data_IF_655649750741
#
_entry.id   IF_655649750741
#
_cell.length_a   1.000
_cell.length_b   1.000
_cell.length_c   1.000
_cell.angle_alpha   90.00
_cell.angle_beta   90.00
_cell.angle_gamma   90.00
#
_symmetry.space_group_name_H-M   'P 1'
#
loop_
_entity.id
_entity.type
_entity.pdbx_description
1 polymer ?
#
# COMPACT_ATOMS: atom_id res chain seq x y z
N UNK A 1 4.24 -12.68 -38.44
CA UNK A 1 4.69 -13.27 -37.32
C UNK A 1 6.09 -12.50 -37.12
N UNK A 2 6.09 -11.67 -35.93
CA UNK A 2 7.41 -10.68 -35.10
C UNK A 2 6.31 -10.00 -34.81
N UNK A 3 5.18 -9.88 -33.09
CA UNK A 3 5.46 -9.22 -32.32
C UNK A 3 6.53 -9.57 -31.14
N UNK A 4 7.15 -9.25 -31.40
CA UNK A 4 8.16 -9.38 -30.44
C UNK A 4 9.40 -8.05 -30.27
N UNK A 5 9.19 -7.32 -29.58
CA UNK A 5 9.97 -6.01 -29.44
C UNK A 5 9.93 -4.84 -28.44
N UNK A 6 8.73 -4.69 -27.71
CA UNK A 6 8.42 -3.46 -27.03
C UNK A 6 8.75 -3.64 -25.65
N UNK A 7 10.13 -3.86 -25.33
CA UNK A 7 10.76 -3.64 -24.10
C UNK A 7 12.27 -3.01 -24.05
N UNK A 8 12.62 -1.34 -24.24
CA UNK A 8 13.73 -0.88 -24.20
C UNK A 8 14.77 -1.69 -23.30
N UNK A 9 15.00 -3.05 -22.86
CA UNK A 9 15.43 -3.37 -22.37
C UNK A 9 16.90 -4.39 -23.69
N UNK A 10 16.21 -4.35 -24.63
CA UNK A 10 16.86 -5.16 -25.70
C UNK A 10 17.90 -4.14 -26.19
N UNK A 11 17.22 -2.88 -25.83
CA UNK A 11 18.59 -2.03 -26.56
C UNK A 11 19.68 -1.70 -26.16
N UNK A 12 19.60 -1.41 -24.79
CA UNK A 12 20.59 -1.77 -23.96
C UNK A 12 21.63 -2.81 -23.51
N UNK A 13 21.49 -3.88 -24.22
CA UNK A 13 22.18 -5.01 -24.38
C UNK A 13 22.83 -5.14 -25.42
N UNK A 14 22.02 -4.45 -26.61
CA UNK A 14 23.39 -4.54 -27.72
C UNK A 14 24.16 -3.56 -27.69
N UNK A 15 24.23 -2.07 -27.14
CA UNK A 15 24.99 -1.17 -26.98
C UNK A 15 26.41 -1.73 -26.36
N UNK A 16 25.94 -2.57 -25.64
CA UNK A 16 27.64 -3.29 -24.18
C UNK A 16 28.11 -4.64 -25.88
N UNK A 17 27.92 -4.68 -26.62
CA UNK A 17 28.69 -5.76 -27.43
C UNK A 17 29.19 -5.12 -28.82
N UNK A 18 29.03 -3.42 -29.12
CA UNK A 18 29.82 -2.79 -29.74
C UNK A 18 28.65 -2.73 -31.34
N UNK A 19 27.71 -3.37 -31.21
CA UNK A 19 26.85 -3.16 -32.50
C UNK A 19 26.18 -1.78 -32.56
N UNK A 20 26.70 -0.79 -33.29
CA UNK A 20 26.69 0.85 -33.59
C UNK A 20 25.67 1.17 -34.30
N UNK A 21 24.95 -0.19 -34.91
CA UNK A 21 24.00 0.57 -36.63
C UNK A 21 23.15 -1.10 -36.21
N UNK A 22 21.66 -1.21 -36.23
CA UNK A 22 21.09 -2.31 -36.70
C UNK A 22 19.90 -0.97 -37.13
N UNK A 23 19.89 -1.40 -38.48
CA UNK A 23 18.13 -0.09 -38.44
C UNK A 23 17.44 -1.11 -38.62
N UNK A 24 16.26 -0.79 -38.14
CA UNK A 24 15.38 -1.56 -38.68
C UNK A 24 14.47 -0.78 -39.23
N UNK A 25 13.55 -0.97 -39.92
CA UNK A 25 12.32 -0.38 -41.17
C UNK A 25 11.08 -0.54 -40.48
N UNK A 26 10.06 0.32 -40.03
CA UNK A 26 8.91 -0.40 -39.84
C UNK A 26 8.43 0.10 -40.73
N UNK A 27 7.45 -0.59 -41.61
CA UNK A 27 6.80 -0.10 -42.78
C UNK A 27 5.48 0.38 -42.70
N UNK A 28 5.37 1.21 -42.82
CA UNK A 28 3.63 1.82 -42.69
C UNK A 28 3.26 1.89 -44.21
N UNK A 29 1.95 1.43 -43.92
CA UNK A 29 1.19 1.14 -44.79
C UNK A 29 0.90 1.96 -45.81
N UNK A 30 1.19 1.64 -47.07
CA UNK A 30 0.75 1.70 -49.00
C UNK A 30 1.85 2.18 -49.62
N UNK A 31 2.10 1.45 -50.60
CA UNK A 31 3.42 1.65 -51.71
C UNK A 31 3.82 0.10 -52.00
N UNK A 32 3.99 -0.37 -53.04
CA UNK A 32 4.65 -1.38 -53.43
C UNK A 32 6.08 -0.97 -54.29
N UNK A 33 7.14 -1.16 -53.05
CA UNK A 33 8.33 -1.69 -53.63
C UNK A 33 9.26 -2.95 -53.51
N UNK A 34 9.60 -3.69 -54.48
CA UNK A 34 10.77 -5.15 -54.53
C UNK A 34 11.58 -4.38 -53.40
N UNK A 35 11.57 -5.38 -52.88
CA UNK A 35 12.82 -5.69 -51.61
C UNK A 35 14.01 -6.19 -51.91
N UNK A 36 15.28 -5.36 -52.08
CA UNK A 36 16.56 -5.92 -52.57
C UNK A 36 17.27 -7.03 -51.31
N UNK A 37 16.93 -8.04 -51.65
CA UNK A 37 17.92 -9.07 -50.99
C UNK A 37 19.58 -8.64 -50.83
N UNK A 38 19.29 -8.47 -49.51
CA UNK A 38 21.00 -8.87 -48.94
C UNK A 38 21.06 -10.39 -48.76
N UNK A 39 22.23 -10.62 -49.45
CA UNK A 39 22.59 -11.58 -48.93
C UNK A 39 23.51 -11.83 -48.12
N UNK A 40 22.95 -12.36 -46.85
CA UNK A 40 24.16 -12.38 -45.76
C UNK A 40 25.21 -13.14 -45.69
N UNK A 41 26.20 -13.12 -45.85
CA UNK A 41 27.70 -14.65 -45.75
C UNK A 41 27.00 -15.20 -44.59
N UNK A 42 27.33 -16.65 -44.92
CA UNK A 42 26.84 -18.19 -44.15
C UNK A 42 27.96 -18.18 -42.84
N UNK A 43 28.38 -17.21 -42.86
CA UNK A 43 29.44 -17.14 -41.42
C UNK A 43 28.51 -16.61 -40.14
N UNK A 44 27.85 -15.49 -40.85
CA UNK A 44 26.66 -14.37 -40.23
C UNK A 44 25.37 -15.19 -39.95
N UNK A 45 25.13 -15.91 -40.25
CA UNK A 45 23.68 -16.76 -40.52
C UNK A 45 23.68 -17.40 -39.51
N UNK A 46 25.01 -18.46 -39.50
CA UNK A 46 25.22 -19.20 -38.42
C UNK A 46 25.37 -18.62 -36.65
N UNK A 47 26.16 -17.28 -36.91
CA UNK A 47 26.60 -16.19 -35.36
C UNK A 47 25.02 -15.77 -35.13
N UNK A 48 23.70 -15.37 -35.89
CA UNK A 48 22.78 -14.95 -35.63
C UNK A 48 22.03 -16.06 -35.05
N UNK A 49 21.87 -17.62 -35.51
CA UNK A 49 21.23 -18.56 -35.18
C UNK A 49 21.80 -19.10 -33.84
N UNK A 50 23.27 -19.52 -33.73
CA UNK A 50 24.22 -19.41 -32.46
C UNK A 50 23.31 -18.61 -31.34
N UNK A 51 23.19 -17.16 -31.44
CA UNK A 51 22.94 -16.17 -30.82
C UNK A 51 21.28 -16.31 -29.93
N UNK A 52 20.19 -16.76 -31.19
CA UNK A 52 19.38 -16.91 -31.19
C UNK A 52 18.72 -17.83 -29.92
N UNK A 53 19.76 -19.36 -30.46
CA UNK A 53 19.13 -20.48 -29.90
C UNK A 53 20.08 -20.61 -28.65
N UNK A 54 21.24 -19.58 -27.93
CA UNK A 54 21.75 -19.33 -26.80
C UNK A 54 20.29 -18.46 -25.80
N UNK A 55 19.59 -17.58 -26.57
CA UNK A 55 18.57 -16.74 -25.72
C UNK A 55 17.64 -17.70 -25.43
N UNK A 56 17.16 -18.47 -26.30
CA UNK A 56 16.29 -19.04 -26.08
C UNK A 56 16.44 -20.63 -25.07
N UNK A 57 17.25 -20.80 -24.97
CA UNK A 57 18.54 -21.47 -23.80
C UNK A 57 18.40 -20.82 -22.32
N UNK A 58 18.60 -20.04 -22.37
CA UNK A 58 19.04 -19.13 -21.10
C UNK A 58 17.72 -19.86 -20.68
N UNK A 59 17.63 -20.36 -19.38
CA UNK A 59 15.98 -20.41 -18.29
C UNK A 59 15.73 -19.09 -18.27
N UNK A 60 14.40 -18.97 -18.54
CA UNK A 60 13.94 -17.32 -17.87
C UNK A 60 14.16 -17.49 -16.70
N UNK A 61 15.57 -16.67 -16.52
CA UNK A 61 15.84 -15.98 -15.55
C UNK A 61 14.49 -14.94 -15.18
N UNK A 62 13.65 -15.49 -14.87
CA UNK A 62 12.43 -15.18 -14.22
C UNK A 62 13.05 -14.15 -13.21
N UNK A 63 12.91 -12.64 -14.18
CA UNK A 63 13.30 -11.69 -13.08
C UNK A 63 11.83 -11.67 -12.11
N UNK A 64 12.04 -12.40 -11.23
CA UNK A 64 10.66 -12.73 -9.83
C UNK A 64 10.01 -11.66 -9.78
N UNK A 65 8.80 -11.33 -10.13
CA UNK A 65 8.19 -10.22 -10.13
C UNK A 65 8.83 -10.21 -8.51
N UNK A 66 9.18 -8.87 -8.74
CA UNK A 66 9.46 -8.07 -7.11
C UNK A 66 8.54 -8.13 -6.13
N UNK A 67 7.10 -7.82 -6.11
CA UNK A 67 6.09 -7.65 -5.51
C UNK A 67 5.13 -8.91 -6.01
N UNK A 68 4.69 -9.36 -4.89
CA UNK A 68 3.04 -9.94 -4.38
C UNK A 68 2.30 -9.21 -4.45
N UNK A 69 1.01 -9.35 -5.06
CA UNK A 69 -0.05 -8.60 -4.49
C UNK A 69 -0.89 -9.40 -4.27
N UNK A 70 -2.15 -9.04 -3.21
CA UNK A 70 -3.18 -10.12 -2.45
C UNK A 70 -4.26 -9.11 -2.20
N UNK A 71 -5.46 -9.88 -2.77
CA UNK A 71 -6.49 -8.96 -2.35
C UNK A 71 -7.00 -10.21 -1.20
N UNK A 72 -7.35 -9.60 -0.29
CA UNK A 72 -8.11 -10.19 1.21
C UNK A 72 -9.51 -9.78 1.31
N UNK A 73 -10.74 -10.30 0.35
CA UNK A 73 -11.72 -10.01 0.38
C UNK A 73 -12.85 -10.15 1.38
N UNK A 74 -13.49 -9.09 2.25
CA UNK A 74 -14.45 -9.48 2.81
C UNK A 74 -16.13 -8.89 2.76
N UNK A 75 -15.68 -8.67 0.99
CA UNK A 75 -16.91 -8.41 0.57
C UNK A 75 -18.17 -9.01 0.48
N UNK A 76 -18.28 -10.33 0.42
CA UNK A 76 -19.09 -11.07 0.65
C UNK A 76 -20.32 -11.27 2.11
N UNK A 77 -18.98 -10.47 2.92
CA UNK A 77 -19.86 -10.67 4.56
C UNK A 77 -20.85 -9.56 4.98
N UNK A 78 -21.51 -9.96 5.53
CA UNK A 78 -22.70 -8.51 6.29
C UNK A 78 -21.89 -7.43 6.46
N UNK A 79 -22.34 -5.78 6.50
CA UNK A 79 -21.72 -4.84 6.65
C UNK A 79 -21.73 -4.76 8.09
N UNK A 80 -22.36 -5.53 8.92
CA UNK A 80 -22.26 -5.24 10.62
C UNK A 80 -22.23 -6.88 11.07
N UNK A 81 -20.40 -7.17 11.42
CA UNK A 81 -20.14 -7.94 12.46
C UNK A 81 -19.62 -7.64 14.12
N UNK A 82 -19.75 -8.49 14.93
CA UNK A 82 -18.79 -7.97 15.75
C UNK A 82 -18.10 -9.05 16.72
N UNK A 83 -17.71 -9.88 15.59
CA UNK A 83 -17.16 -11.30 15.80
C UNK A 83 -16.10 -12.06 14.58
N UNK A 84 -15.47 -12.52 14.34
CA UNK A 84 -14.96 -13.22 13.84
C UNK A 84 -14.27 -14.56 14.08
N UNK A 85 -14.36 -15.64 13.29
CA UNK A 85 -13.61 -16.92 14.14
C UNK A 85 -11.98 -16.72 13.46
N UNK A 86 -11.23 -16.27 14.18
CA UNK A 86 -9.60 -16.29 14.38
C UNK A 86 -9.03 -17.76 13.37
N UNK A 87 -9.67 -18.87 13.71
CA UNK A 87 -9.04 -19.48 13.21
C UNK A 87 -9.57 -19.79 11.49
N UNK A 88 -11.01 -19.42 11.71
CA UNK A 88 -12.02 -19.92 10.15
C UNK A 88 -12.60 -18.10 9.51
N UNK A 89 -11.65 -17.25 8.97
CA UNK A 89 -12.14 -15.96 8.92
C UNK A 89 -13.08 -15.74 8.20
N UNK A 90 -13.11 -16.47 7.26
CA UNK A 90 -14.32 -16.80 5.83
C UNK A 90 -13.74 -15.69 4.67
N UNK A 91 -12.93 -15.61 4.29
CA UNK A 91 -12.13 -14.18 3.29
C UNK A 91 -12.14 -15.10 2.59
N UNK A 92 -12.57 -13.84 1.21
CA UNK A 92 -11.71 -14.60 -0.30
C UNK A 92 -10.61 -13.88 -0.18
N UNK A 93 -9.61 -15.14 -1.20
CA UNK A 93 -8.32 -14.64 -1.29
C UNK A 93 -7.81 -14.49 -2.92
N UNK A 94 -7.36 -13.20 -3.56
CA UNK A 94 -7.27 -13.44 -4.91
C UNK A 94 -5.76 -12.47 -5.07
N UNK A 95 -5.06 -13.57 -6.17
CA UNK A 95 -3.56 -13.01 -6.46
C UNK A 95 -3.52 -12.24 -7.76
N UNK A 96 -2.60 -11.22 -7.69
CA UNK A 96 -2.17 -10.91 -9.27
C UNK A 96 -1.37 -11.32 -10.09
N UNK A 97 -1.35 -11.49 -10.92
CA UNK A 97 -1.31 -12.64 -11.74
C UNK A 97 -0.34 -11.84 -13.19
N UNK A 98 -0.03 -10.08 -13.01
CA UNK A 98 0.22 -9.58 -14.28
C UNK A 98 -0.37 -9.12 -15.38
N UNK A 99 -1.57 -10.02 -15.21
CA UNK A 99 -2.87 -9.96 -16.54
C UNK A 99 -4.36 -10.23 -15.91
N UNK A 100 -4.26 -10.73 -14.82
CA UNK A 100 -5.38 -10.95 -14.50
C UNK A 100 -5.59 -11.06 -12.77
N UNK A 101 -6.25 -11.61 -12.09
CA UNK A 101 -6.68 -11.92 -10.82
C UNK A 101 -7.36 -13.23 -10.50
N UNK A 102 -6.70 -13.91 -10.04
CA UNK A 102 -7.14 -15.36 -9.98
C UNK A 102 -7.30 -16.11 -8.09
N UNK A 103 -8.20 -16.96 -7.88
CA UNK A 103 -8.39 -17.08 -6.85
C UNK A 103 -6.98 -17.87 -6.29
N UNK A 104 -6.75 -17.58 -5.04
CA UNK A 104 -5.35 -17.91 -3.91
C UNK A 104 -5.85 -18.35 -2.56
N UNK A 105 -5.28 -18.59 -1.95
CA UNK A 105 -5.10 -19.49 -0.28
C UNK A 105 -4.64 -18.29 0.38
N UNK A 106 -5.06 -18.37 2.17
CA UNK A 106 -4.49 -17.90 2.74
C UNK A 106 -3.57 -18.08 2.69
N UNK A 107 -2.88 -19.29 3.32
CA UNK A 107 -1.43 -19.91 3.26
C UNK A 107 -0.26 -19.21 2.56
N UNK A 108 -0.95 -18.77 1.50
CA UNK A 108 -0.25 -17.97 0.21
C UNK A 108 -0.05 -16.53 -0.09
N UNK A 109 -0.96 -16.02 0.74
CA UNK A 109 -1.32 -14.25 1.20
C UNK A 109 -0.52 -14.42 2.86
N UNK A 110 -0.77 -15.03 3.98
CA UNK A 110 -0.32 -14.78 5.15
C UNK A 110 0.51 -16.07 5.79
N UNK A 111 1.43 -16.65 4.68
CA UNK A 111 1.76 -17.89 5.15
C UNK A 111 2.61 -17.66 6.55
N UNK A 112 2.74 -19.43 7.26
CA UNK A 112 2.75 -19.32 8.79
C UNK A 112 4.66 -19.23 9.31
N UNK A 113 4.99 -19.21 7.80
CA UNK A 113 6.36 -19.37 8.03
C UNK A 113 7.12 -17.52 7.54
N UNK A 114 7.62 -17.21 8.26
CA UNK A 114 8.44 -15.62 7.63
C UNK A 114 8.80 -15.78 6.61
N UNK A 115 8.41 -14.68 5.73
CA UNK A 115 8.93 -14.82 4.22
C UNK A 115 10.44 -14.30 4.18
N UNK A 116 10.88 -13.00 5.31
CA UNK A 116 11.80 -11.83 5.33
C UNK A 116 12.02 -10.57 3.92
N UNK A 117 10.46 -10.93 3.56
CA UNK A 117 10.10 -9.74 3.09
C UNK A 117 9.55 -8.58 3.67
N UNK A 118 9.47 -7.68 3.02
CA UNK A 118 8.92 -6.67 3.58
C UNK A 118 7.26 -6.92 3.37
N UNK A 119 6.38 -6.70 4.14
CA UNK A 119 4.91 -7.33 3.84
C UNK A 119 4.21 -5.30 4.41
N UNK A 120 3.10 -5.21 3.40
CA UNK A 120 2.66 -3.61 3.35
C UNK A 120 1.13 -4.24 3.44
N UNK A 121 0.20 -3.93 4.21
CA UNK A 121 -1.12 -3.79 4.40
C UNK A 121 -1.83 -2.65 3.92
N UNK A 122 -2.79 -2.70 2.95
CA UNK A 122 -3.20 -1.86 2.42
C UNK A 122 -4.85 -1.51 2.76
N UNK A 123 -5.59 -0.79 3.38
CA UNK A 123 -6.87 -0.45 3.71
C UNK A 123 -7.39 0.19 2.68
N UNK A 124 -8.16 0.33 1.96
CA UNK A 124 -8.87 1.36 1.29
C UNK A 124 -9.92 2.12 2.22
N UNK A 125 -10.49 3.24 1.06
CA UNK A 125 -11.69 3.92 1.48
C UNK A 125 -12.83 3.47 1.65
N UNK A 126 -13.80 4.91 1.64
CA UNK A 126 -15.22 4.69 1.38
C UNK A 126 -15.85 5.10 0.06
N UNK A 127 -16.59 4.59 -0.33
CA UNK A 127 -17.43 4.36 -1.63
C UNK A 127 -16.49 3.84 -2.70
N UNK A 128 -15.81 2.76 -2.52
CA UNK A 128 -14.94 2.19 -2.94
C UNK A 128 -15.61 0.78 -3.76
N UNK A 129 -15.87 0.08 -5.05
CA UNK A 129 -16.38 -0.66 -5.42
C UNK A 129 -15.04 -1.68 -5.66
N UNK A 130 -15.24 -2.89 -5.93
CA UNK A 130 -14.39 -4.06 -6.03
C UNK A 130 -13.16 -3.96 -6.95
N UNK A 131 -13.61 -2.92 -8.47
CA UNK A 131 -12.64 -2.99 -9.53
C UNK A 131 -12.06 -1.59 -9.42
N UNK A 132 -12.27 -0.80 -8.74
CA UNK A 132 -12.21 -0.34 -8.15
C UNK A 132 -10.73 0.36 -7.12
N UNK A 133 -11.30 -0.54 -6.20
CA UNK A 133 -10.47 -1.42 -4.82
C UNK A 133 -9.14 -2.13 -5.62
N UNK A 134 -8.96 -3.01 -6.86
CA UNK A 134 -8.04 -3.62 -7.76
C UNK A 134 -7.13 -3.25 -8.25
N UNK A 135 -7.80 -2.00 -9.13
CA UNK A 135 -7.14 -0.92 -9.73
C UNK A 135 -6.59 -0.11 -8.84
N UNK A 136 -6.66 0.40 -7.82
CA UNK A 136 -6.02 1.29 -6.71
C UNK A 136 -5.02 1.07 -6.52
N UNK A 137 -4.84 -0.61 -5.95
CA UNK A 137 -3.94 -1.19 -5.06
C UNK A 137 -2.75 -1.78 -6.39
N UNK A 138 -2.56 -1.66 -7.14
CA UNK A 138 -1.87 -1.66 -8.56
C UNK A 138 -1.45 0.04 -8.95
N UNK A 139 -2.17 1.18 -8.48
CA UNK A 139 -1.14 2.06 -8.41
C UNK A 139 -0.62 2.45 -7.39
N UNK A 140 -1.13 1.90 -6.24
CA UNK A 140 -0.13 2.11 -5.05
C UNK A 140 1.34 1.16 -5.52
N UNK A 141 0.97 -0.20 -5.77
CA UNK A 141 2.49 -0.89 -6.19
C UNK A 141 3.18 -0.21 -6.88
N UNK A 142 2.77 0.25 -8.08
CA UNK A 142 3.44 1.13 -8.48
C UNK A 142 4.45 2.55 -8.38
N UNK A 143 3.66 2.66 -6.92
CA UNK A 143 4.79 4.11 -6.42
C UNK A 143 5.59 3.03 -5.59
N UNK A 144 5.37 2.05 -5.27
CA UNK A 144 6.52 1.25 -4.35
C UNK A 144 7.82 0.72 -5.34
N UNK A 145 6.75 0.56 -6.71
CA UNK A 145 8.38 0.21 -7.86
C UNK A 145 9.14 0.87 -8.17
N UNK A 146 8.71 2.30 -7.57
CA UNK A 146 9.27 3.29 -8.48
C UNK A 146 10.59 3.75 -7.26
N UNK A 147 10.28 3.43 -6.09
CA UNK A 147 10.95 3.74 -4.74
C UNK A 147 12.03 2.48 -4.59
N UNK A 148 11.59 1.20 -4.58
CA UNK A 148 12.21 0.01 -4.45
C UNK A 148 12.45 -1.00 -5.51
N UNK A 149 13.94 -1.48 -5.47
CA UNK A 149 14.29 -3.21 -6.38
C UNK A 149 14.39 -4.14 -5.32
N UNK A 150 13.77 -4.06 -4.41
CA UNK A 150 13.61 -4.62 -3.04
C UNK A 150 12.50 -5.95 -3.07
N UNK A 151 12.16 -7.01 -2.83
CA UNK A 151 10.99 -8.16 -3.24
C UNK A 151 10.21 -7.41 -2.24
N UNK A 152 9.18 -7.28 -2.30
CA UNK A 152 7.84 -6.70 -0.86
C UNK A 152 6.23 -7.38 -1.56
N UNK A 153 5.51 -7.99 -0.33
CA UNK A 153 4.06 -8.42 -0.24
C UNK A 153 3.29 -7.64 0.00
N UNK A 154 2.35 -7.06 -1.17
CA UNK A 154 1.26 -5.77 -0.87
C UNK A 154 0.54 -6.88 -0.76
N UNK A 155 -0.84 -6.36 0.68
CA UNK A 155 -1.49 -7.40 0.87
C UNK A 155 -2.55 -5.78 0.36
N UNK A 156 -4.24 -6.22 0.34
CA UNK A 156 -4.89 -5.06 0.51
C UNK A 156 -6.24 -5.91 1.21
N UNK A 157 -6.66 -5.61 2.08
CA UNK A 157 -8.14 -5.52 2.60
C UNK A 157 -9.37 -4.74 2.01
N UNK A 158 -9.63 -5.81 0.96
CA UNK A 158 -11.00 -5.41 0.09
C UNK A 158 -12.33 -5.59 1.08
N UNK A 159 -12.81 -4.14 1.49
CA UNK A 159 -14.21 -4.05 2.53
C UNK A 159 -15.41 -3.87 1.91
N UNK A 160 -16.68 -3.89 2.27
CA UNK A 160 -18.13 -3.67 1.76
C UNK A 160 -18.12 -1.82 1.90
N UNK A 161 -17.56 -1.53 1.01
CA UNK A 161 -17.93 0.29 0.78
C UNK A 161 -18.34 1.04 0.07
N UNK A 162 -19.54 -0.15 -0.65
CA UNK A 162 -19.79 0.40 -1.69
C UNK A 162 -20.95 1.70 -1.70
N UNK A 163 -21.21 2.25 -2.41
CA UNK A 163 -22.52 3.83 -2.23
C UNK A 163 -23.67 2.91 -2.42
N UNK A 164 -24.52 2.74 -1.81
CA UNK A 164 -26.24 2.51 -2.01
C UNK A 164 -26.61 3.97 -2.72
N UNK A 165 -28.05 3.84 -2.25
CA UNK A 165 -29.04 4.85 -3.04
C UNK A 165 -29.23 6.22 -1.76
N UNK A 166 -28.58 5.72 -0.38
CA UNK A 166 -28.58 7.20 0.31
C UNK A 166 -27.62 7.74 1.05
N UNK A 167 -27.41 8.63 0.36
CA UNK A 167 -25.47 8.73 0.27
C UNK A 167 -25.20 9.60 1.62
N UNK A 168 -25.92 10.13 2.76
CA UNK A 168 -25.79 10.60 3.84
C UNK A 168 -25.80 9.39 5.04
N UNK A 169 -26.80 8.14 4.71
CA UNK A 169 -27.02 6.79 5.32
C UNK A 169 -25.99 6.07 5.41
N UNK A 170 -25.40 6.09 4.04
CA UNK A 170 -24.05 5.22 3.38
C UNK A 170 -23.00 5.46 4.24
N UNK A 171 -22.83 6.40 4.01
CA UNK A 171 -21.31 7.02 4.72
C UNK A 171 -21.59 6.96 6.64
N UNK A 172 -22.97 6.59 7.05
CA UNK A 172 -22.67 6.19 8.59
C UNK A 172 -22.94 4.62 8.64
N UNK A 173 -23.13 4.00 8.02
CA UNK A 173 -23.32 2.52 7.59
C UNK A 173 -22.00 1.97 7.38
N UNK A 174 -21.16 2.73 6.36
CA UNK A 174 -19.83 2.40 6.17
C UNK A 174 -18.92 2.65 6.94
N UNK A 175 -19.19 3.99 7.93
CA UNK A 175 -18.68 3.82 8.79
C UNK A 175 -18.03 3.17 9.86
N UNK A 176 -19.57 2.54 10.26
CA UNK A 176 -19.77 1.15 11.17
C UNK A 176 -19.35 0.12 10.80
N UNK A 177 -19.38 -0.16 8.98
CA UNK A 177 -18.74 -1.16 8.75
C UNK A 177 -17.22 -0.98 8.82
N UNK A 178 -16.50 -0.31 8.70
CA UNK A 178 -14.76 0.58 8.60
C UNK A 178 -14.61 -0.07 10.09
N UNK A 179 -15.15 0.23 11.20
CA UNK A 179 -14.85 -0.50 12.61
C UNK A 179 -15.02 -1.61 12.76
N UNK A 180 -15.99 -2.46 11.84
CA UNK A 180 -15.97 -3.79 11.92
C UNK A 180 -14.67 -4.60 11.31
N UNK A 181 -14.08 -3.82 9.93
CA UNK A 181 -12.73 -4.84 10.12
C UNK A 181 -12.14 -4.24 10.75
N UNK A 182 -11.78 -3.81 11.75
CA UNK A 182 -10.97 -3.97 13.17
C UNK A 182 -10.52 -5.24 13.42
N UNK A 183 -11.43 -5.90 13.04
CA UNK A 183 -11.24 -7.39 13.41
C UNK A 183 -10.08 -8.13 12.19
N UNK A 184 -10.97 -8.09 11.15
CA UNK A 184 -9.54 -8.17 9.81
C UNK A 184 -8.38 -7.92 9.77
N UNK A 185 -8.56 -6.57 10.38
CA UNK A 185 -6.89 -5.72 10.68
C UNK A 185 -6.29 -6.46 11.26
N UNK A 186 -6.68 -6.70 12.50
CA UNK A 186 -6.17 -7.41 13.66
C UNK A 186 -5.83 -9.28 13.42
N UNK A 187 -6.58 -9.69 12.62
CA UNK A 187 -6.68 -10.98 12.50
C UNK A 187 -5.41 -10.95 11.23
N UNK A 188 -5.25 -10.28 10.76
CA UNK A 188 -4.04 -10.36 9.10
C UNK A 188 -2.99 -10.12 10.36
N UNK A 189 -2.84 -8.97 11.28
CA UNK A 189 -1.99 -8.54 11.55
C UNK A 189 -0.95 -9.65 12.75
N UNK A 190 -2.05 -10.40 12.96
CA UNK A 190 -1.51 -11.79 14.15
C UNK A 190 -0.91 -12.71 13.01
N UNK A 191 -1.58 -12.81 11.65
CA UNK A 191 -0.95 -13.68 11.05
C UNK A 191 0.46 -13.05 10.40
N UNK A 192 1.16 -12.08 10.43
CA UNK A 192 1.63 -11.38 10.48
C UNK A 192 3.05 -11.11 11.84
N UNK A 193 2.58 -12.11 12.69
CA UNK A 193 3.40 -11.53 14.04
C UNK A 193 4.92 -12.00 13.85
N UNK A 194 5.36 -13.05 12.86
CA UNK A 194 7.07 -13.26 13.19
C UNK A 194 7.28 -12.60 11.82
N UNK A 195 6.78 -11.90 10.74
CA UNK A 195 7.07 -10.93 9.93
C UNK A 195 8.30 -9.73 10.31
N UNK A 196 9.28 -9.70 9.73
CA UNK A 196 10.36 -8.47 10.83
C UNK A 196 10.15 -7.45 10.22
N UNK A 197 9.29 -7.26 9.15
CA UNK A 197 9.45 -6.14 8.57
C UNK A 197 7.59 -5.66 8.26
N UNK A 198 6.81 -4.78 8.48
CA UNK A 198 5.51 -4.94 8.83
C UNK A 198 4.98 -3.50 8.11
N UNK A 199 4.08 -2.89 7.47
CA UNK A 199 4.06 -1.51 7.10
C UNK A 199 2.31 -1.41 6.89
N UNK A 200 1.62 -0.96 7.52
CA UNK A 200 0.50 -0.33 6.87
C UNK A 200 0.17 0.80 6.56
N UNK A 201 -1.02 0.63 5.49
CA UNK A 201 -1.21 2.19 4.98
C UNK A 201 -2.57 1.84 4.90
N UNK A 202 -3.16 2.77 5.57
CA UNK A 202 -4.84 3.00 5.65
C UNK A 202 -5.39 4.80 4.82
N UNK A 203 -6.20 4.79 3.90
CA UNK A 203 -7.19 5.88 3.41
C UNK A 203 -8.34 5.85 4.07
N UNK A 204 -8.92 7.56 4.27
CA UNK A 204 -9.94 7.60 4.57
C UNK A 204 -10.74 6.79 5.80
N UNK A 205 -11.69 6.04 5.78
CA UNK A 205 -12.02 4.84 6.63
C UNK A 205 -11.46 3.81 6.66
N UNK A 206 -10.45 3.42 5.64
CA UNK A 206 -9.39 2.56 6.16
C UNK A 206 -8.61 2.81 7.24
N UNK A 207 -8.30 4.02 7.61
CA UNK A 207 -7.75 4.72 8.67
C UNK A 207 -8.06 4.09 10.11
N UNK A 208 -9.53 4.04 9.75
CA UNK A 208 -10.28 3.54 10.76
C UNK A 208 -9.96 1.81 10.88
N UNK A 209 -10.24 1.74 9.91
CA UNK A 209 -9.98 0.07 10.39
C UNK A 209 -8.78 -0.51 11.42
N UNK A 210 -7.77 0.30 10.10
CA UNK A 210 -6.48 0.46 10.84
C UNK A 210 -5.86 0.26 12.18
N UNK A 211 -6.53 1.79 12.22
CA UNK A 211 -5.82 2.24 13.96
C UNK A 211 -6.92 1.04 14.68
N UNK A 212 -8.53 0.89 14.55
CA UNK A 212 -9.04 -0.07 15.39
C UNK A 212 -8.28 -1.74 15.50
N UNK A 213 -7.64 -1.84 14.41
CA UNK A 213 -7.09 -3.21 14.60
C UNK A 213 -5.90 -3.26 15.04
N UNK A 214 -4.75 -2.24 15.47
CA UNK A 214 -4.10 -2.37 16.17
C UNK A 214 -4.07 -1.84 17.28
N UNK A 215 -5.18 -1.29 17.47
CA UNK A 215 -5.37 -1.03 19.13
C UNK A 215 -6.11 -2.28 19.21
N UNK A 216 -6.90 -2.78 18.98
CA UNK A 216 -7.03 -4.42 19.74
C UNK A 216 -5.81 -5.70 19.57
N UNK A 217 -5.21 -5.24 18.20
CA UNK A 217 -4.07 -6.44 18.88
C UNK A 217 -2.67 -5.81 20.19
N UNK A 218 -2.96 -4.57 20.22
CA UNK A 218 -2.46 -3.94 21.99
C UNK A 218 -2.75 -4.48 22.99
N UNK A 219 -4.08 -5.51 22.80
CA UNK A 219 -4.66 -5.70 23.80
C UNK A 219 -6.21 -4.71 24.37
N UNK A 220 -6.20 -3.64 23.37
CA UNK A 220 -7.59 -3.11 23.31
C UNK A 220 -8.67 -3.52 23.02
N UNK A 221 -9.82 -2.67 23.50
CA UNK A 221 -11.07 -3.58 23.29
C UNK A 221 -11.91 -1.54 22.57
N UNK A 222 -12.73 -2.70 21.49
CA UNK A 222 -14.41 -1.68 20.73
C UNK A 222 -15.30 -1.69 21.33
N UNK A 223 -16.31 -0.76 21.54
CA UNK A 223 -17.61 -0.97 22.43
C UNK A 223 -18.24 -1.97 21.25
N UNK A 224 -19.02 -3.15 22.23
CA UNK A 224 -19.97 -4.20 21.58
C UNK A 224 -19.37 -4.90 20.77
N UNK A 225 -17.66 -4.89 20.39
CA UNK A 225 -17.23 -6.24 19.86
C UNK A 225 -16.45 -7.02 20.78
N UNK A 226 -17.00 -8.28 20.18
CA UNK A 226 -16.27 -9.20 20.95
C UNK A 226 -15.02 -9.35 21.38
N UNK A 227 -14.35 -9.61 22.73
CA UNK A 227 -12.74 -9.82 22.71
C UNK A 227 -12.35 -11.07 21.74
N UNK A 228 -11.03 -10.66 21.30
CA UNK A 228 -10.30 -11.07 20.52
C UNK A 228 -8.95 -12.09 21.19
N UNK A 229 -8.64 -13.40 20.41
CA UNK A 229 -7.65 -13.84 21.12
C UNK A 229 -6.39 -12.77 21.41
N UNK A 230 -5.49 -12.96 22.44
CA UNK A 230 -4.53 -12.02 22.99
C UNK A 230 -3.36 -12.59 22.42
N UNK A 231 -2.19 -12.19 21.79
CA UNK A 231 -0.89 -11.97 21.39
C UNK A 231 -0.17 -12.17 22.14
N UNK A 232 1.34 -12.51 22.30
CA UNK A 232 2.15 -12.08 23.70
C UNK A 232 2.88 -10.83 22.96
N UNK A 233 2.84 -9.64 23.58
CA UNK A 233 3.73 -8.65 22.99
C UNK A 233 5.00 -8.97 22.84
N UNK A 234 5.72 -9.86 23.37
CA UNK A 234 7.07 -10.15 22.83
C UNK A 234 7.16 -11.01 21.77
N UNK A 235 5.94 -11.02 20.65
CA UNK A 235 6.21 -11.54 19.76
C UNK A 235 5.56 -10.32 18.48
N UNK A 236 4.67 -9.49 18.80
CA UNK A 236 4.48 -8.63 17.84
C UNK A 236 5.57 -7.77 17.41
N UNK A 237 5.19 -8.17 15.73
CA UNK A 237 6.51 -7.20 15.04
C UNK A 237 5.94 -5.53 15.25
N UNK A 238 6.90 -4.94 15.23
CA UNK A 238 6.82 -3.56 15.04
C UNK A 238 6.47 -2.64 13.55
N UNK A 239 5.54 -1.71 13.77
CA UNK A 239 4.93 -1.52 12.18
C UNK A 239 5.00 -0.32 11.97
N UNK A 240 5.46 -0.06 10.83
CA UNK A 240 5.91 1.40 10.43
C UNK A 240 3.73 1.81 9.79
N UNK A 241 3.78 2.72 10.04
CA UNK A 241 2.06 3.66 9.78
C UNK A 241 2.53 4.60 8.61
N UNK A 242 1.55 4.58 7.90
CA UNK A 242 1.16 5.73 7.14
C UNK A 242 -0.36 5.87 7.19
N UNK A 243 -1.05 7.21 7.34
CA UNK A 243 -1.96 7.58 7.40
C UNK A 243 -2.61 8.63 6.16
N UNK A 244 -3.62 8.59 5.39
CA UNK A 244 -3.71 9.72 4.07
C UNK A 244 -5.08 9.68 4.42
N UNK A 245 -5.89 11.21 4.94
CA UNK A 245 -6.86 12.25 5.17
C UNK A 245 -7.24 11.17 6.23
N UNK A 246 -7.38 10.35 7.22
CA UNK A 246 -7.66 9.41 7.94
C UNK A 246 -9.23 10.25 8.43
N UNK A 247 -10.44 9.68 8.20
CA UNK A 247 -11.89 9.58 8.87
C UNK A 247 -11.64 9.13 9.87
N UNK A 248 -10.99 9.60 10.95
CA UNK A 248 -11.50 9.35 12.09
C UNK A 248 -11.15 10.76 13.48
N UNK A 249 -11.40 10.62 14.40
CA UNK A 249 -11.21 12.00 15.27
C UNK A 249 -9.84 11.86 15.63
N UNK A 250 -9.40 13.39 15.36
CA UNK A 250 -8.21 13.91 15.78
C UNK A 250 -7.78 13.38 17.24
N UNK A 251 -8.59 13.25 18.06
CA UNK A 251 -8.30 12.73 19.44
C UNK A 251 -7.95 10.96 19.86
N UNK A 252 -8.28 10.14 18.95
CA UNK A 252 -8.91 8.89 19.05
C UNK A 252 -7.80 8.05 18.89
N UNK A 253 -6.76 8.42 18.96
CA UNK A 253 -5.26 7.52 18.99
C UNK A 253 -4.48 7.87 20.20
N UNK A 254 -4.87 9.26 20.62
CA UNK A 254 -4.27 9.57 22.58
C UNK A 254 -4.40 8.35 23.37
N UNK A 255 -3.49 8.13 24.10
CA UNK A 255 -3.90 7.38 25.22
C UNK A 255 -5.11 7.92 26.16
N UNK A 256 -6.04 6.70 26.37
CA UNK A 256 -6.96 6.38 27.09
C UNK A 256 -8.49 6.94 26.04
N UNK A 257 -8.15 7.09 24.71
CA UNK A 257 -9.19 7.36 23.88
C UNK A 257 -9.51 6.24 22.90
N UNK A 258 -10.56 6.24 22.37
CA UNK A 258 -11.26 5.09 21.47
C UNK A 258 -10.43 4.14 21.00
N UNK A 259 -8.96 4.56 20.15
CA UNK A 259 -8.21 3.75 19.38
C UNK A 259 -6.82 4.11 20.41
N UNK A 260 -6.60 3.99 21.57
CA UNK A 260 -5.56 4.76 22.46
C UNK A 260 -4.58 4.05 22.43
N UNK A 261 -4.50 2.79 22.22
CA UNK A 261 -3.54 1.82 22.13
C UNK A 261 -2.96 1.72 20.51
N UNK A 262 -3.39 1.79 19.88
CA UNK A 262 -3.23 1.90 18.15
C UNK A 262 -1.62 2.00 18.00
N UNK A 263 -0.83 3.13 18.60
CA UNK A 263 0.79 3.19 18.71
C UNK A 263 1.42 2.60 19.50
N UNK A 264 1.05 1.19 20.38
CA UNK A 264 1.72 0.71 21.79
C UNK A 264 2.88 0.19 20.60
N UNK A 265 2.53 -1.00 19.55
CA UNK A 265 3.69 -1.62 18.61
C UNK A 265 4.27 -0.92 17.19
N UNK A 266 3.18 0.76 16.91
CA UNK A 266 4.11 1.03 16.11
C UNK A 266 5.19 2.43 15.74
N UNK A 267 5.98 1.72 15.26
CA UNK A 267 7.54 2.47 15.84
C UNK A 267 8.03 3.70 14.78
N UNK A 268 6.99 3.56 13.75
CA UNK A 268 6.52 4.97 13.83
C UNK A 268 5.53 5.40 12.47
N UNK A 269 4.84 6.68 12.49
CA UNK A 269 3.35 6.95 12.33
C UNK A 269 4.09 8.54 11.32
N UNK A 270 3.41 8.20 9.99
CA UNK A 270 3.23 9.27 8.88
C UNK A 270 2.22 9.83 8.69
N UNK A 271 1.60 11.22 9.21
CA UNK A 271 -0.04 11.35 8.77
C UNK A 271 0.09 12.23 7.73
N UNK A 272 -0.88 11.88 6.49
CA UNK A 272 -0.71 13.43 5.88
C UNK A 272 -2.47 13.80 5.72
N UNK A 273 -2.50 14.69 6.13
CA UNK A 273 -3.99 15.54 6.11
C UNK A 273 -4.01 16.75 4.83
N UNK A 274 -5.65 17.11 5.04
CA UNK A 274 -5.74 18.39 3.86
C UNK A 274 -6.45 18.90 4.38
N UNK A 275 -6.06 20.19 5.21
CA UNK A 275 -6.83 21.64 5.92
C UNK A 275 -7.72 21.93 4.94
N UNK A 276 -8.06 21.48 3.91
CA UNK A 276 -8.93 22.06 3.10
C UNK A 276 -10.22 21.10 1.78
N UNK A 277 -10.11 20.27 3.08
CA UNK A 277 -10.70 18.87 2.16
C UNK A 277 -12.61 18.96 3.34
N UNK A 278 -13.22 19.13 1.67
CA UNK A 278 -14.54 19.52 1.78
C UNK A 278 -15.57 18.48 2.69
N UNK A 279 -14.63 17.40 2.52
CA UNK A 279 -15.63 16.52 3.04
C UNK A 279 -15.00 15.85 4.39
N UNK A 280 -13.84 15.75 4.84
CA UNK A 280 -13.66 15.25 5.84
C UNK A 280 -13.81 16.65 7.42
N UNK A 281 -13.96 18.11 6.28
CA UNK A 281 -14.20 19.32 7.26
C UNK A 281 -15.63 19.18 7.53
N UNK A 282 -16.70 18.20 7.32
CA UNK A 282 -17.98 17.96 7.32
C UNK A 282 -17.69 16.64 8.77
N UNK A 283 -16.74 16.38 9.10
CA UNK A 283 -17.01 14.78 9.84
C UNK A 283 -17.84 14.94 11.07
N UNK A 284 -18.02 15.76 11.40
CA UNK A 284 -18.32 16.50 13.06
C UNK A 284 -19.80 16.31 12.75
N UNK A 285 -20.70 16.07 11.66
CA UNK A 285 -21.88 15.71 10.81
C UNK A 285 -22.44 13.78 11.21
N UNK A 286 -20.71 13.44 11.19
CA UNK A 286 -20.42 11.61 11.34
C UNK A 286 -21.01 11.04 12.98
N UNK A 287 -20.59 11.80 13.75
CA UNK A 287 -20.82 11.74 15.29
C UNK A 287 -21.49 13.24 15.39
N UNK A 288 -22.63 13.10 16.43
CA UNK A 288 -23.45 14.17 17.04
C UNK A 288 -23.23 14.07 18.66
N UNK A 289 -22.20 13.40 19.16
CA UNK A 289 -21.66 13.47 20.37
C UNK A 289 -20.24 14.32 20.37
N UNK A 290 -20.27 15.54 21.03
CA UNK A 290 -18.65 15.85 21.06
C UNK A 290 -18.10 16.43 19.56
N UNK A 291 -19.18 16.64 19.05
CA UNK A 291 -18.28 17.57 17.61
C UNK A 291 -17.32 17.13 17.00
N UNK A 292 -16.77 15.83 16.69
CA UNK A 292 -15.62 15.44 16.25
C UNK A 292 -14.77 15.75 14.93
N UNK A 293 -13.27 16.34 14.85
CA UNK A 293 -13.08 16.60 13.64
C UNK A 293 -12.18 15.85 13.27
N UNK A 294 -11.91 15.40 12.12
CA UNK A 294 -10.97 14.47 11.34
C UNK A 294 -9.84 14.85 11.37
N UNK A 295 -8.61 13.64 11.39
CA UNK A 295 -7.36 14.09 11.57
C UNK A 295 -6.86 14.12 10.72
N UNK A 296 -7.96 13.49 9.31
CA UNK A 296 -7.19 13.87 8.04
C UNK A 296 -7.34 15.42 7.49
N UNK A 297 -8.18 16.07 8.32
CA UNK A 297 -8.91 17.29 8.55
C UNK A 297 -7.71 18.45 9.28
N UNK A 298 -7.58 18.24 9.90
CA UNK A 298 -6.79 18.96 10.99
C UNK A 298 -5.48 18.43 11.88
N UNK A 299 -4.95 16.99 11.54
CA UNK A 299 -4.00 15.94 12.06
C UNK A 299 -4.36 15.75 13.36
N UNK A 300 -4.05 14.97 14.11
CA UNK A 300 -3.97 14.21 15.26
C UNK A 300 -3.42 15.49 16.28
N UNK A 301 -3.68 15.46 17.52
CA UNK A 301 -4.02 15.92 18.48
C UNK A 301 -3.39 14.92 19.93
N UNK A 302 -3.42 15.52 21.44
CA UNK A 302 -2.94 15.00 22.61
C UNK A 302 -1.93 13.53 22.33
N UNK A 303 -0.80 13.82 21.32
CA UNK A 303 0.30 12.41 20.80
C UNK A 303 1.21 13.57 22.00
N UNK A 304 1.13 14.16 22.35
CA UNK A 304 2.43 14.67 23.42
C UNK A 304 2.95 13.69 24.82
N UNK A 305 4.24 13.63 24.58
CA UNK A 305 5.00 12.22 25.40
C UNK A 305 4.99 10.77 24.27
N UNK A 306 4.36 11.10 23.51
CA UNK A 306 4.81 9.78 22.81
C UNK A 306 6.22 10.29 22.13
N UNK A 307 6.65 10.92 21.51
CA UNK A 307 7.69 11.90 21.37
C UNK A 307 9.37 10.76 21.34
N UNK A 308 8.93 10.21 22.51
CA UNK A 308 10.58 9.73 23.11
C UNK A 308 9.87 8.46 23.82
N UNK A 309 9.93 7.47 23.03
CA UNK A 309 10.51 6.02 23.65
C UNK A 309 11.70 5.81 23.27
N UNK A 310 13.00 6.17 24.27
CA UNK A 310 14.39 5.70 24.12
C UNK A 310 14.21 4.15 24.45
N UNK A 311 13.91 3.32 23.26
CA UNK A 311 13.91 1.96 23.51
C UNK A 311 15.24 1.63 24.29
N UNK A 312 15.97 0.85 25.02
CA UNK A 312 17.43 0.73 25.60
C UNK A 312 17.97 -0.22 24.55
N UNK A 313 17.31 -1.04 23.51
CA UNK A 313 17.55 -2.05 23.01
C UNK A 313 17.73 -1.72 21.27
N UNK A 314 16.81 -0.52 20.94
CA UNK A 314 17.25 0.16 19.75
C UNK A 314 18.53 0.35 19.03
N UNK A 315 18.98 -0.64 18.25
CA UNK A 315 19.98 -0.49 17.57
C UNK A 315 19.98 0.40 16.45
N UNK A 316 19.39 1.41 16.68
CA UNK A 316 18.58 2.54 14.93
C UNK A 316 19.01 3.45 15.61
N UNK A 317 20.12 4.40 14.77
CA UNK A 317 20.11 5.75 15.23
C UNK A 317 18.67 6.94 14.97
N UNK A 318 17.77 6.40 14.99
CA UNK A 318 16.61 7.20 14.80
C UNK A 318 16.70 8.14 16.11
N UNK A 319 17.47 8.24 17.31
CA UNK A 319 17.76 9.37 18.13
C UNK A 319 17.74 10.72 18.02
N UNK A 320 16.49 10.95 17.97
CA UNK A 320 16.44 12.75 17.39
C UNK A 320 14.79 13.11 16.51
N UNK A 321 14.37 12.31 15.78
CA UNK A 321 12.92 12.16 14.84
C UNK A 321 11.99 12.01 15.52
N UNK A 322 10.63 12.82 15.73
CA UNK A 322 9.21 12.40 16.39
C UNK A 322 8.75 10.93 15.46
N UNK A 323 8.24 10.46 16.42
CA UNK A 323 7.80 9.39 16.11
C UNK A 323 6.66 9.45 15.11
N UNK A 324 6.00 10.41 15.40
CA UNK A 324 4.50 11.25 14.29
C UNK A 324 4.77 12.33 13.78
N UNK A 325 5.03 11.81 12.36
CA UNK A 325 5.34 13.06 11.37
C UNK A 325 3.77 13.41 10.70
N UNK A 326 3.37 14.82 10.62
CA UNK A 326 2.24 14.89 9.99
C UNK A 326 2.47 15.97 9.18
N UNK A 327 1.91 15.90 8.24
CA UNK A 327 2.05 16.84 6.65
C UNK A 327 0.83 17.76 6.48
N UNK A 328 0.39 18.93 6.23
CA UNK A 328 -0.79 19.24 5.64
C UNK A 328 -0.22 19.31 3.98
N UNK A 329 -1.13 18.47 3.43
CA UNK A 329 -1.27 18.27 1.67
C UNK A 329 -2.30 19.40 1.15
N UNK A 330 -2.82 20.07 1.71
CA UNK A 330 -3.95 21.01 1.55
C UNK A 330 -3.74 22.46 0.30
N UNK A 331 -2.09 22.73 0.51
CA UNK A 331 -1.40 23.54 0.09
C UNK A 331 -1.10 23.20 -1.44
N UNK A 332 -0.76 21.63 -1.61
CA UNK A 332 -0.50 20.99 -2.85
C UNK A 332 -1.55 20.81 -3.86
N UNK A 333 -2.16 19.48 -2.98
CA UNK A 333 -3.64 19.57 -3.55
C UNK A 333 -4.89 20.08 -3.59
N UNK A 334 -5.09 21.18 -2.81
CA UNK A 334 -6.12 21.92 -3.10
C UNK A 334 -7.57 21.26 -2.35
N UNK A 335 -8.47 21.45 -2.73
CA UNK A 335 -10.06 21.14 -2.19
C UNK A 335 -10.67 19.90 -2.65
N UNK A 336 -9.94 18.91 -2.16
CA UNK A 336 -10.20 17.58 -2.37
C UNK A 336 -10.16 16.59 -1.43
N UNK A 337 -11.02 15.21 -1.39
CA UNK A 337 -10.57 14.13 -0.28
C UNK A 337 -10.24 13.09 -1.44
N UNK A 338 -9.94 13.20 -2.91
CA UNK A 338 -9.30 12.02 -3.78
C UNK A 338 -8.47 11.87 -3.29
N UNK A 339 -7.86 9.98 -2.92
CA UNK A 339 -6.46 9.53 -2.49
C UNK A 339 -5.65 9.64 -3.67
N UNK A 340 -5.83 9.70 -5.11
CA UNK A 340 -5.21 10.16 -5.95
C UNK A 340 -4.50 11.56 -6.44
N UNK A 341 -5.11 12.50 -5.45
CA UNK A 341 -4.80 13.71 -5.48
C UNK A 341 -3.28 13.60 -4.69
N UNK A 342 -3.62 12.62 -3.61
CA UNK A 342 -2.20 12.40 -2.76
C UNK A 342 -0.77 11.63 -3.37
N UNK A 343 -1.23 10.78 -4.36
CA UNK A 343 -0.34 9.98 -5.39
C UNK A 343 0.14 11.26 -6.24
N UNK A 344 -0.37 11.78 -6.77
CA UNK A 344 0.01 13.04 -8.10
C UNK A 344 0.73 13.92 -7.70
N UNK A 345 0.18 14.80 -6.56
CA UNK A 345 0.61 15.90 -6.57
C UNK A 345 1.85 16.21 -4.84
N UNK A 346 1.50 15.55 -4.02
CA UNK A 346 1.49 15.81 -2.72
C UNK A 346 2.83 14.86 -2.62
N UNK A 347 4.14 15.38 -2.55
CA UNK A 347 5.28 15.08 -3.00
C UNK A 347 5.68 14.66 -1.02
N UNK A 348 4.75 14.73 0.01
CA UNK A 348 5.24 14.51 1.02
C UNK A 348 4.90 12.37 0.89
N UNK A 349 3.42 12.46 0.04
CA UNK A 349 3.42 10.90 -0.36
C UNK A 349 4.55 9.88 -0.95
N UNK A 350 5.65 10.78 -1.55
CA UNK A 350 6.86 10.38 -1.98
C UNK A 350 7.47 9.44 -0.58
N UNK A 351 7.56 10.58 0.51
CA UNK A 351 8.52 10.59 1.86
C UNK A 351 7.72 9.20 2.44
N UNK A 352 6.13 9.39 2.84
CA UNK A 352 5.30 8.35 3.09
C UNK A 352 5.50 6.43 2.51
N UNK A 353 5.68 6.60 1.08
CA UNK A 353 6.15 5.03 0.58
C UNK A 353 7.70 4.56 0.70
N UNK A 354 8.74 5.68 1.15
CA UNK A 354 9.87 5.81 1.38
C UNK A 354 9.99 5.25 2.84
N UNK A 355 9.13 5.84 3.47
CA UNK A 355 8.85 5.14 5.08
C UNK A 355 8.44 3.90 5.51
N UNK A 356 7.39 3.63 4.76
CA UNK A 356 6.64 2.26 4.47
C UNK A 356 7.65 1.07 3.94
N UNK A 357 8.33 2.08 2.76
CA UNK A 357 9.27 0.32 2.41
C UNK A 357 10.76 0.66 3.63
N UNK A 358 10.27 0.87 4.73
CA UNK A 358 11.79 0.91 6.15
C UNK A 358 13.20 1.77 4.94
N UNK A 359 12.91 2.22 4.18
CA UNK A 359 14.07 3.26 4.04
C UNK A 359 14.34 3.87 5.11
N UNK A 360 15.39 4.77 5.47
CA UNK A 360 15.81 5.93 6.26
C UNK A 360 15.39 7.25 5.11
N UNK A 361 15.06 7.92 5.16
CA UNK A 361 14.63 9.48 5.15
C UNK A 361 15.67 10.03 6.02
N UNK A 362 17.18 10.32 4.97
CA UNK A 362 17.74 11.23 5.14
C UNK A 362 17.11 12.95 4.89
N UNK A 363 17.13 13.82 6.13
CA UNK A 363 16.43 14.98 5.77
C UNK A 363 17.97 16.09 4.57
N UNK A 364 18.89 15.42 4.78
CA UNK A 364 19.89 16.36 4.08
C UNK A 364 19.20 16.01 2.43
N UNK A 365 18.41 15.91 2.04
CA UNK A 365 18.26 15.68 0.19
C UNK A 365 17.30 16.90 0.24
N UNK A 366 16.22 17.03 0.70
CA UNK A 366 15.40 17.93 0.87
C UNK A 366 15.25 19.31 0.16
N UNK A 367 16.22 20.25 0.61
CA UNK A 367 16.41 21.70 0.87
C UNK A 367 16.67 21.84 -0.82
N UNK A 368 16.75 21.00 -1.33
CA UNK A 368 17.10 21.49 -2.86
C UNK A 368 16.00 21.83 -4.12
N UNK A 369 14.62 21.78 -3.34
CA UNK A 369 13.63 21.98 -4.43
C UNK A 369 12.82 22.80 -3.93
N UNK A 370 13.09 23.65 -3.45
CA UNK A 370 12.19 24.87 -3.07
C UNK A 370 12.82 25.78 -4.68
N UNK A 371 11.83 26.26 -5.34
CA UNK A 371 11.82 27.02 -6.43
C UNK A 371 11.08 27.93 -6.14
N UNK A 372 11.61 29.46 -6.17
CA UNK A 372 11.08 30.44 -6.08
C UNK A 372 9.62 30.64 -6.25
#
# INVERSE_FOLDING_TARGET
MLQLFGNGIAFRALRRIGIESLTFFIAKDRGFMLPRLFTLKPQSTALILLLCSVAISLPDLAIGDQSEIFEISTRHLPDHFRSIDFQNPNVEINKWQGNGWLCSTVEDALPATPTNALTILYVHGNFMERNNALERVRIIDGHFRQQTDQPYRLLMLSWPSQRGSKPLRDVFDNAESAECQSLYVSWILQRLQHEKQVSVLGFSFGARAVTGGLHLNAGGSLPGFCPIPTMDDSILPHYRLGLVAPAIDRGWISPNERHGLALTHVDSLINLYNSKDPVLRRFRFLDRIGRPIAAGFAGFTGLNGLESRSDPLATSPLSGQSRVRQYDCGTVIGNTHSERSYYGECHYFRMMIQHLLWKETGESNFNACVVP
#
